data_IF_309353804084
#
_entry.id   IF_309353804084
#
_cell.length_a   1.000
_cell.length_b   1.000
_cell.length_c   1.000
_cell.angle_alpha   90.00
_cell.angle_beta   90.00
_cell.angle_gamma   90.00
#
_symmetry.space_group_name_H-M   'P 1'
#
loop_
_entity.id
_entity.type
_entity.pdbx_description
1 polymer ?
#
# COMPACT_ATOMS: atom_id res chain seq x y z
N UNK A 1 16.45 -2.00 -10.85
CA UNK A 1 15.12 -2.14 -11.88
C UNK A 1 14.74 -0.42 -11.63
N UNK A 2 14.37 0.29 -12.66
CA UNK A 2 13.99 1.41 -13.01
C UNK A 2 12.35 2.00 -13.12
N UNK A 3 11.29 1.94 -12.24
CA UNK A 3 10.27 2.25 -12.09
C UNK A 3 9.44 3.59 -12.73
N UNK A 4 9.18 3.31 -13.88
CA UNK A 4 8.70 4.55 -14.81
C UNK A 4 7.33 4.82 -14.18
N UNK A 5 6.70 6.02 -14.33
CA UNK A 5 5.01 6.42 -14.12
C UNK A 5 4.13 5.76 -14.79
N UNK A 6 4.62 5.06 -16.23
CA UNK A 6 3.22 4.13 -16.51
C UNK A 6 3.43 3.27 -16.24
N UNK A 7 4.62 2.40 -15.50
CA UNK A 7 5.16 0.83 -15.02
C UNK A 7 4.48 0.74 -13.83
N UNK A 8 4.41 2.19 -12.89
CA UNK A 8 3.51 2.08 -11.49
C UNK A 8 2.05 1.70 -11.76
N UNK A 9 1.12 2.89 -13.06
CA UNK A 9 0.06 2.65 -13.12
C UNK A 9 -0.18 0.95 -14.01
N UNK A 10 0.38 0.92 -15.10
CA UNK A 10 0.50 -0.58 -15.29
C UNK A 10 -0.03 -1.71 -14.75
N UNK A 11 1.28 -1.72 -13.58
CA UNK A 11 0.82 -2.39 -12.09
C UNK A 11 -0.02 -2.17 -11.38
N UNK A 12 -0.58 -1.05 -11.15
CA UNK A 12 -1.64 -0.73 -10.28
C UNK A 12 -2.98 -1.39 -10.76
N UNK A 13 -3.00 -0.98 -11.87
CA UNK A 13 -4.15 -1.47 -12.58
C UNK A 13 -3.93 -2.74 -12.79
N UNK A 14 -2.98 -3.81 -13.08
CA UNK A 14 -3.49 -5.20 -13.04
C UNK A 14 -3.80 -5.75 -12.06
N UNK A 15 -3.00 -5.24 -10.82
CA UNK A 15 -3.17 -6.13 -9.00
C UNK A 15 -4.75 -5.46 -9.14
N UNK A 16 -5.65 -4.27 -9.05
CA UNK A 16 -6.65 -3.84 -9.40
C UNK A 16 -7.42 -4.90 -9.97
N UNK A 17 -7.12 -5.21 -11.19
CA UNK A 17 -8.24 -6.17 -11.97
C UNK A 17 -8.13 -7.85 -11.41
N UNK A 18 -7.07 -7.79 -10.83
CA UNK A 18 -6.62 -9.02 -9.96
C UNK A 18 -7.66 -9.53 -8.59
N UNK A 19 -7.91 -8.06 -8.13
CA UNK A 19 -8.47 -7.93 -6.46
C UNK A 19 -9.74 -8.15 -6.89
N UNK A 20 -10.60 -7.48 -8.00
CA UNK A 20 -11.80 -7.43 -8.20
C UNK A 20 -11.92 -8.80 -8.76
N UNK A 21 -11.26 -9.64 -9.14
CA UNK A 21 -12.14 -10.88 -9.61
C UNK A 21 -11.97 -11.76 -8.31
N UNK A 22 -11.60 -11.68 -7.14
CA UNK A 22 -11.37 -12.21 -5.86
C UNK A 22 -12.61 -11.60 -4.86
N UNK A 23 -13.42 -12.20 -4.35
CA UNK A 23 -14.66 -11.86 -3.24
C UNK A 23 -13.63 -10.82 -1.96
N UNK A 24 -13.96 -10.05 -2.05
CA UNK A 24 -13.17 -9.17 -0.85
C UNK A 24 -14.07 -9.97 0.31
N UNK A 25 -12.72 -9.93 1.67
CA UNK A 25 -12.90 -10.51 2.23
C UNK A 25 -13.85 -9.65 3.23
N UNK A 26 -14.25 -10.14 4.28
CA UNK A 26 -16.11 -9.90 5.28
C UNK A 26 -14.95 -8.80 6.20
N UNK A 27 -15.48 -7.82 6.21
CA UNK A 27 -15.02 -6.88 6.97
C UNK A 27 -16.07 -5.64 6.99
N UNK A 28 -15.90 -4.93 8.53
CA UNK A 28 -16.87 -3.70 8.87
C UNK A 28 -16.48 -3.04 7.88
N UNK A 29 -17.90 -2.59 7.32
CA UNK A 29 -17.92 -1.38 6.71
C UNK A 29 -16.64 0.02 6.57
N UNK A 30 -16.85 -0.09 7.95
CA UNK A 30 -15.92 1.60 8.30
C UNK A 30 -15.03 1.14 7.94
N UNK A 31 -13.88 -0.18 7.64
CA UNK A 31 -12.34 -0.80 7.34
C UNK A 31 -12.90 -0.08 5.87
N UNK A 32 -13.27 -0.50 4.96
CA UNK A 32 -13.94 -0.11 3.55
C UNK A 32 -13.40 1.53 3.35
N UNK A 33 -14.72 2.04 4.40
CA UNK A 33 -14.93 3.59 4.02
C UNK A 33 -13.35 4.37 4.44
N UNK A 34 -12.53 3.89 5.24
CA UNK A 34 -11.47 4.31 5.68
C UNK A 34 -10.44 4.48 4.68
N UNK A 35 -10.38 3.22 3.90
CA UNK A 35 -9.48 2.66 3.06
C UNK A 35 -9.95 3.69 1.89
N UNK A 36 -10.50 3.57 1.36
CA UNK A 36 -11.39 4.66 0.52
C UNK A 36 -10.85 6.37 1.03
N UNK A 37 -10.99 6.65 2.17
CA UNK A 37 -10.32 8.24 2.39
C UNK A 37 -9.19 7.80 2.42
N UNK A 38 -8.13 6.88 2.83
CA UNK A 38 -6.80 6.68 2.70
C UNK A 38 -6.52 6.60 1.20
N UNK A 39 -6.98 5.50 0.43
CA UNK A 39 -6.58 6.09 -1.01
C UNK A 39 -6.99 7.65 -1.49
N UNK A 40 -7.64 8.18 -1.43
CA UNK A 40 -8.26 9.72 -1.79
C UNK A 40 -7.15 10.35 -1.14
N UNK A 41 -6.33 10.42 0.09
CA UNK A 41 -5.19 11.14 0.62
C UNK A 41 -3.83 11.13 0.04
N UNK A 42 -4.05 9.34 -0.38
CA UNK A 42 -2.63 9.28 -0.84
C UNK A 42 -2.62 9.51 -2.48
N UNK A 43 -3.50 9.85 -3.34
CA UNK A 43 -3.64 10.82 -4.49
C UNK A 43 -3.65 12.58 -4.29
N UNK A 44 -4.15 13.19 -2.92
CA UNK A 44 -3.71 14.29 -2.78
C UNK A 44 -2.10 14.62 -2.49
N UNK A 45 -1.60 15.45 -3.14
CA UNK A 45 0.36 15.48 -3.49
C UNK A 45 -0.09 17.41 -2.65
N UNK A 46 -1.30 17.60 -2.20
CA UNK A 46 -1.49 19.15 -1.56
C UNK A 46 -1.06 18.69 -0.24
N UNK A 47 -1.60 17.59 0.32
CA UNK A 47 -1.68 17.51 1.83
C UNK A 47 -0.34 16.26 2.44
N UNK A 48 0.61 16.08 3.18
CA UNK A 48 0.54 15.34 3.63
C UNK A 48 -0.06 15.49 5.19
N UNK A 49 -0.60 16.22 6.36
CA UNK A 49 -1.48 16.12 6.94
C UNK A 49 -2.80 15.20 6.59
N UNK A 50 -3.51 15.24 5.54
CA UNK A 50 -4.46 15.03 5.03
C UNK A 50 -4.08 12.78 5.07
N UNK A 51 -3.11 13.06 4.27
CA UNK A 51 -2.22 11.05 4.59
C UNK A 51 -1.81 10.80 5.95
N UNK A 52 -1.64 11.92 6.74
CA UNK A 52 -1.35 12.26 8.30
C UNK A 52 -2.61 11.65 9.30
N UNK A 53 -3.74 11.93 8.74
CA UNK A 53 -4.87 11.89 9.40
C UNK A 53 -5.20 10.46 8.98
N UNK A 54 -5.82 10.37 7.46
CA UNK A 54 -5.87 8.96 6.68
C UNK A 54 -5.56 7.85 7.21
N UNK A 55 -3.95 7.68 7.74
CA UNK A 55 -3.38 6.86 7.88
C UNK A 55 -3.49 6.30 9.54
N UNK A 56 -3.41 7.42 10.28
CA UNK A 56 -4.07 7.22 11.60
C UNK A 56 -5.53 6.70 12.11
N UNK A 57 -6.33 7.22 11.13
CA UNK A 57 -7.60 6.57 11.15
C UNK A 57 -8.04 5.12 10.65
N UNK A 58 -6.75 4.67 10.08
CA UNK A 58 -6.66 3.05 9.43
C UNK A 58 -6.08 2.45 10.34
N UNK A 59 -5.18 2.92 11.59
CA UNK A 59 -4.36 2.47 12.12
C UNK A 59 -5.07 1.67 13.39
N UNK A 60 -4.98 0.52 13.73
CA UNK A 60 -5.72 -1.00 14.69
C UNK A 60 -7.49 -1.24 13.83
N UNK A 61 -7.80 -0.48 12.75
CA UNK A 61 -9.00 -0.84 12.24
C UNK A 61 -8.98 -1.80 11.65
N UNK A 62 -9.88 -2.83 11.72
CA UNK A 62 -10.02 -4.00 11.57
C UNK A 62 -10.34 -5.66 12.41
N UNK A 63 -10.20 -7.12 12.56
CA UNK A 63 -10.06 -7.77 13.65
C UNK A 63 -8.88 -8.73 13.64
N UNK A 64 -8.53 -9.33 14.34
CA UNK A 64 -7.36 -10.02 14.69
C UNK A 64 -6.05 -9.31 15.05
N UNK A 65 -5.15 -10.38 15.13
CA UNK A 65 -3.19 -9.53 15.32
C UNK A 65 -3.01 -8.63 14.31
N UNK A 66 -3.56 -8.38 13.33
CA UNK A 66 -3.11 -7.60 12.33
C UNK A 66 -4.13 -7.19 11.29
N UNK A 67 -4.85 -6.38 12.52
CA UNK A 67 -6.21 -5.77 11.50
C UNK A 67 -5.79 -4.87 10.04
N UNK A 68 -6.97 -5.44 9.21
CA UNK A 68 -6.88 -5.19 8.13
C UNK A 68 -6.33 -3.49 7.58
N UNK A 69 -6.92 -2.59 8.16
CA UNK A 69 -6.48 -1.14 8.11
C UNK A 69 -4.66 -0.88 8.28
N UNK A 70 -3.97 -1.72 8.96
CA UNK A 70 -2.47 -1.65 9.06
C UNK A 70 -2.13 -2.62 7.76
N UNK A 71 -2.67 -3.81 7.04
CA UNK A 71 -2.36 -4.16 6.17
C UNK A 71 -2.16 -3.74 4.90
N UNK A 72 -3.55 -2.95 5.12
CA UNK A 72 -3.28 -1.72 3.77
C UNK A 72 -1.88 -0.55 3.96
N UNK A 73 -1.72 -0.27 5.32
CA UNK A 73 -0.64 0.65 5.55
C UNK A 73 0.61 -0.09 5.08
N UNK A 74 0.65 -1.12 5.61
CA UNK A 74 2.38 -2.09 5.27
C UNK A 74 2.30 -2.18 3.84
N UNK A 75 1.34 -2.55 3.03
CA UNK A 75 1.12 -2.89 1.78
C UNK A 75 1.51 -1.49 0.68
N UNK A 76 1.10 -0.67 1.37
CA UNK A 76 1.03 0.46 0.78
C UNK A 76 2.38 1.25 1.21
N UNK A 77 3.48 1.03 2.18
CA UNK A 77 4.80 1.67 2.65
C UNK A 77 5.81 0.21 1.73
N UNK A 78 5.20 -0.75 1.78
CA UNK A 78 6.21 -1.51 1.04
C UNK A 78 6.30 -1.24 -0.48
N UNK A 79 5.32 -0.97 -0.84
CA UNK A 79 5.05 -1.02 -2.23
C UNK A 79 5.94 0.37 -2.53
N UNK A 80 5.85 1.72 -1.77
CA UNK A 80 6.54 2.72 -1.71
C UNK A 80 7.93 2.71 -1.47
N UNK A 81 8.52 2.28 -0.47
CA UNK A 81 9.89 1.72 -0.34
C UNK A 81 10.39 1.07 -1.73
N UNK A 82 9.72 0.29 -2.55
CA UNK A 82 10.17 -0.37 -3.72
C UNK A 82 10.90 0.32 -4.28
N UNK A 83 9.89 1.54 -4.72
CA UNK A 83 9.92 2.86 -5.34
C UNK A 83 11.23 3.52 -5.25
N UNK A 84 10.72 3.95 -3.81
CA UNK A 84 11.91 5.18 -3.41
C UNK A 84 13.41 4.10 -3.34
N UNK A 85 13.92 3.03 -3.10
CA UNK A 85 15.11 2.39 -3.19
C UNK A 85 15.20 2.38 -4.78
N UNK A 86 14.63 2.73 -5.58
CA UNK A 86 15.12 2.59 -7.46
C UNK A 86 15.79 4.20 -7.36
N UNK A 87 16.33 3.32 -8.96
CA UNK A 87 16.67 5.19 -9.50
C UNK A 87 15.91 6.11 -10.42
N UNK A 88 14.40 6.02 -10.06
CA UNK A 88 13.47 6.42 -10.58
C UNK A 88 13.51 8.12 -10.09
N UNK A 89 12.73 8.54 -10.90
CA UNK A 89 11.76 10.17 -10.84
C UNK A 89 10.94 9.99 -9.45
N UNK A 90 10.34 9.08 -9.16
CA UNK A 90 9.29 9.03 -8.09
C UNK A 90 9.97 9.04 -7.11
N UNK A 91 11.14 8.57 -6.71
CA UNK A 91 11.87 7.92 -5.47
C UNK A 91 12.06 9.20 -4.90
N UNK A 92 11.91 10.35 -4.78
CA UNK A 92 11.79 11.82 -3.75
C UNK A 92 10.35 11.49 -3.66
N UNK A 93 9.46 11.54 -4.05
CA UNK A 93 8.28 11.91 -3.54
C UNK A 93 7.59 10.52 -2.78
N UNK A 94 8.20 9.45 -3.10
CA UNK A 94 8.04 8.32 -2.21
C UNK A 94 8.48 8.01 -1.03
N UNK A 95 9.88 8.85 -0.64
CA UNK A 95 10.36 8.92 0.04
C UNK A 95 9.19 9.50 1.26
N UNK A 96 9.11 11.32 0.77
CA UNK A 96 8.10 12.26 1.86
C UNK A 96 6.91 11.26 2.07
N UNK A 97 5.98 10.54 1.14
CA UNK A 97 5.29 9.46 1.56
C UNK A 97 5.57 8.82 3.33
N UNK A 98 6.49 7.76 2.65
CA UNK A 98 7.15 6.81 3.61
C UNK A 98 7.50 7.70 4.98
N UNK A 99 7.82 8.87 5.10
CA UNK A 99 8.49 9.79 6.35
C UNK A 99 7.02 9.72 6.83
N UNK A 100 5.82 10.34 6.27
CA UNK A 100 4.84 10.69 6.49
C UNK A 100 4.28 9.26 7.54
N UNK A 101 4.19 8.36 6.85
CA UNK A 101 3.62 6.89 7.22
C UNK A 101 4.48 6.12 8.91
N UNK A 102 5.78 6.44 8.52
CA UNK A 102 6.27 6.41 9.83
C UNK A 102 6.29 6.92 11.04
N UNK A 103 6.26 8.67 10.75
CA UNK A 103 5.43 9.27 11.54
C UNK A 103 4.44 8.71 12.53
N UNK A 104 3.10 8.27 11.63
CA UNK A 104 2.16 8.23 12.24
C UNK A 104 1.83 7.10 12.86
N UNK A 105 2.98 5.89 12.59
CA UNK A 105 3.11 4.16 12.83
C UNK A 105 3.65 4.76 14.15
N UNK A 106 4.84 5.57 14.26
CA UNK A 106 5.31 5.62 15.55
C UNK A 106 4.43 6.23 16.74
N UNK A 107 3.93 7.15 15.73
CA UNK A 107 2.34 7.76 17.35
C UNK A 107 1.56 7.01 17.56
N UNK A 108 0.98 5.96 16.72
CA UNK A 108 -0.18 5.11 16.60
C UNK A 108 0.44 3.69 16.99
N UNK A 109 1.41 3.51 17.74
CA UNK A 109 1.95 1.64 18.03
C UNK A 109 0.88 1.40 19.71
N UNK A 110 0.03 2.28 20.12
CA UNK A 110 -0.76 1.72 21.52
C UNK A 110 -2.13 1.81 20.59
N UNK A 111 -2.58 2.13 18.83
CA UNK A 111 -3.81 1.85 18.84
C UNK A 111 -4.04 0.70 17.64
N UNK A 112 -2.87 -0.42 17.54
CA UNK A 112 -2.94 -1.70 17.06
C UNK A 112 -2.22 -2.69 18.06
N UNK A 113 -1.86 -4.01 17.27
CA UNK A 113 -1.16 -4.83 18.29
C UNK A 113 0.47 -4.44 17.64
N UNK A 114 1.18 -5.32 19.06
CA UNK A 114 2.89 -5.12 19.11
C UNK A 114 3.27 -5.69 17.71
N UNK A 115 2.76 -6.55 17.07
CA UNK A 115 3.03 -7.88 16.24
C UNK A 115 2.78 -6.40 14.59
N UNK A 116 1.76 -6.23 14.35
CA UNK A 116 1.05 -4.90 13.41
C UNK A 116 1.73 -4.16 13.39
N UNK A 117 2.44 -2.97 14.39
CA UNK A 117 3.27 -2.05 14.89
C UNK A 117 4.59 -2.32 14.07
N UNK A 118 5.20 -3.75 14.56
CA UNK A 118 6.20 -4.11 13.74
C UNK A 118 6.47 -4.27 12.41
N UNK A 119 5.46 -4.80 11.34
CA UNK A 119 5.01 -5.65 10.14
C UNK A 119 5.08 -3.89 9.20
N UNK A 120 4.28 -3.26 10.00
CA UNK A 120 4.45 -1.27 9.32
C UNK A 120 5.49 -0.83 9.79
N UNK A 121 6.39 -1.44 10.87
CA UNK A 121 7.79 -0.63 10.91
C UNK A 121 8.57 -1.61 10.33
N UNK A 122 9.14 -2.44 9.49
CA UNK A 122 9.67 -3.42 8.79
C UNK A 122 8.86 -2.47 7.06
N UNK A 123 7.84 -2.38 6.37
CA UNK A 123 7.15 -1.82 5.85
C UNK A 123 7.98 -0.81 5.48
N UNK A 124 8.01 -0.23 6.25
CA UNK A 124 8.47 1.95 5.59
C UNK A 124 9.63 1.65 5.12
N UNK A 125 10.98 0.65 5.95
CA UNK A 125 12.26 0.44 5.38
C UNK A 125 12.35 -0.80 4.21
N UNK A 126 10.91 -1.15 3.69
CA UNK A 126 10.87 -1.85 2.57
C UNK A 126 11.02 -3.18 2.87
N UNK A 127 11.28 -3.92 4.37
CA UNK A 127 11.38 -5.36 4.43
C UNK A 127 9.46 -5.47 4.75
N UNK A 128 9.41 -6.90 3.84
CA UNK A 128 8.29 -7.48 3.70
C UNK A 128 8.19 -9.53 3.35
N UNK A 129 7.47 -10.07 3.66
CA UNK A 129 7.42 -11.11 3.52
C UNK A 129 7.65 -11.51 1.81
N UNK A 130 8.05 -12.65 1.54
CA UNK A 130 8.10 -13.08 0.35
C UNK A 130 7.47 -13.25 -0.66
N UNK A 131 6.21 -13.91 -0.26
CA UNK A 131 4.86 -13.32 -0.77
C UNK A 131 4.65 -12.18 -1.50
N UNK A 132 4.34 -11.25 -0.48
CA UNK A 132 4.47 -9.46 -1.19
C UNK A 132 5.62 -9.21 -2.26
N UNK A 133 7.04 -9.45 -1.91
CA UNK A 133 7.52 -8.96 -2.82
C UNK A 133 7.65 -9.82 -3.95
N UNK A 134 6.85 -11.30 -4.11
CA UNK A 134 6.89 -11.80 -5.51
C UNK A 134 5.75 -11.28 -6.11
N UNK A 135 4.60 -11.10 -5.19
CA UNK A 135 3.14 -10.00 -5.95
C UNK A 135 3.98 -8.57 -6.46
N UNK A 136 4.68 -7.78 -5.61
CA UNK A 136 4.72 -6.54 -6.34
C UNK A 136 5.61 -6.53 -7.42
N UNK A 137 6.74 -7.58 -7.47
CA UNK A 137 7.97 -7.55 -8.61
C UNK A 137 7.46 -8.11 -9.87
N UNK A 138 6.57 -9.15 -9.95
CA UNK A 138 5.44 -9.46 -10.74
C UNK A 138 4.76 -8.84 -11.76
N UNK A 139 4.18 -7.71 -10.67
CA UNK A 139 3.27 -6.62 -11.33
C UNK A 139 4.15 -5.51 -11.94
N UNK A 140 5.33 -5.05 -10.96
CA UNK A 140 6.18 -4.20 -11.71
C UNK A 140 7.01 -4.71 -13.11
N UNK A 141 7.27 -5.85 -13.04
CA UNK A 141 7.70 -6.64 -14.22
C UNK A 141 6.72 -6.59 -15.55
N UNK A 142 5.57 -6.36 -15.28
CA UNK A 142 4.22 -6.59 -16.40
C UNK A 142 4.04 -8.14 -16.49
N UNK A 143 4.18 -8.78 -15.72
CA UNK A 143 4.05 -10.42 -15.79
C UNK A 143 2.74 -10.57 -15.50
N UNK A 144 2.05 -12.26 -15.79
CA UNK A 144 1.08 -12.50 -15.63
C UNK A 144 1.21 -12.57 -13.82
N UNK A 145 0.22 -11.59 -13.01
CA UNK A 145 0.01 -11.78 -11.62
C UNK A 145 -0.62 -12.62 -10.70
N UNK A 146 -1.43 -13.37 -11.27
CA UNK A 146 -2.51 -14.23 -11.05
C UNK A 146 -2.23 -15.10 -9.80
N UNK A 147 -0.80 -16.32 -9.53
CA UNK A 147 -0.67 -17.22 -9.24
C UNK A 147 -0.18 -16.46 -7.74
N UNK A 148 0.67 -15.23 -8.00
CA UNK A 148 1.33 -14.93 -7.19
C UNK A 148 0.14 -13.59 -6.30
N UNK A 149 -0.94 -13.46 -6.74
CA UNK A 149 -2.01 -12.61 -5.72
C UNK A 149 -2.92 -13.98 -5.36
N UNK A 150 -3.16 -15.01 -6.04
CA UNK A 150 -3.75 -16.16 -5.50
C UNK A 150 -2.92 -16.05 -3.58
N UNK A 151 -1.58 -16.65 -3.98
CA UNK A 151 -0.59 -17.19 -3.04
C UNK A 151 -0.89 -15.78 -1.77
N UNK A 152 -0.44 -14.58 -2.37
CA UNK A 152 -0.53 -13.83 -1.15
C UNK A 152 -1.61 -13.36 -0.13
N UNK A 153 -2.78 -13.67 -1.14
CA UNK A 153 -4.01 -13.48 -0.10
C UNK A 153 -4.52 -14.87 0.42
N UNK A 154 -3.86 -15.82 0.12
CA UNK A 154 -4.13 -16.58 0.95
C UNK A 154 -3.42 -16.80 2.62
N UNK A 155 -2.62 -16.03 2.50
CA UNK A 155 -2.08 -15.08 3.64
C UNK A 155 -3.10 -14.51 5.49
N UNK A 156 -3.14 -15.02 6.10
CA UNK A 156 -3.87 -14.70 6.94
C UNK A 156 -5.61 -14.79 6.26
N UNK A 157 -6.39 -14.43 7.36
CA UNK A 157 -7.67 -14.51 6.87
C UNK A 157 -8.32 -13.16 6.08
N UNK A 158 -7.82 -12.47 6.34
CA UNK A 158 -7.92 -10.92 5.71
C UNK A 158 -6.78 -10.22 5.03
N UNK A 159 -5.66 -10.70 5.95
CA UNK A 159 -4.20 -9.61 5.57
C UNK A 159 -3.97 -9.47 4.36
N UNK A 160 -3.73 -11.14 3.99
CA UNK A 160 -3.15 -10.92 2.07
C UNK A 160 -3.97 -9.89 1.12
N UNK A 161 -5.10 -9.84 1.42
CA UNK A 161 -6.44 -8.94 0.60
C UNK A 161 -5.38 -8.16 1.13
N UNK A 162 -5.87 -7.28 2.09
CA UNK A 162 -5.60 -5.73 2.74
C UNK A 162 -4.61 -5.16 1.75
N UNK A 163 -2.94 -5.77 2.41
CA UNK A 163 -1.80 -5.75 1.60
C UNK A 163 -1.49 -5.58 0.30
N UNK A 164 -2.31 -6.94 -0.63
CA UNK A 164 -2.35 -6.60 -1.90
C UNK A 164 -2.90 -5.23 -2.47
N UNK A 165 -4.26 -5.11 -1.57
CA UNK A 165 -4.55 -3.96 -1.90
C UNK A 165 -3.88 -2.62 -2.03
N UNK A 166 -3.05 -2.20 -0.39
CA UNK A 166 -2.60 -1.24 0.09
C UNK A 166 -1.49 -1.08 -1.15
N UNK A 167 -1.08 -2.30 -1.55
CA UNK A 167 0.22 -1.88 -2.73
C UNK A 167 -0.32 -1.32 -3.91
N UNK A 168 -1.65 -1.95 -4.78
CA UNK A 168 -1.84 -1.33 -5.59
C UNK A 168 -2.72 -0.13 -5.23
N UNK A 169 -3.00 0.24 -4.16
CA UNK A 169 -3.35 1.81 -4.00
C UNK A 169 -2.41 3.05 -3.84
N UNK A 170 -1.15 2.89 -3.65
CA UNK A 170 0.07 3.27 -3.55
C UNK A 170 0.48 3.54 -4.96
N UNK A 171 0.72 2.16 -5.54
CA UNK A 171 1.28 2.34 -7.61
C UNK A 171 0.35 3.43 -7.62
N UNK A 172 -0.89 3.01 -7.64
CA UNK A 172 -2.18 4.43 -8.77
C UNK A 172 -1.80 5.59 -8.38
N UNK A 173 -2.15 5.88 -6.79
CA UNK A 173 -1.99 7.02 -6.84
C UNK A 173 -0.40 7.83 -7.09
N UNK A 174 0.83 6.90 -6.95
CA UNK A 174 1.98 7.66 -7.62
C UNK A 174 2.12 7.79 -8.85
N UNK A 175 1.01 6.56 -9.91
CA UNK A 175 1.14 7.08 -11.22
C UNK A 175 0.67 8.65 -11.53
N UNK A 176 -0.95 8.83 -10.72
CA UNK A 176 -1.96 9.67 -10.86
C UNK A 176 -0.65 11.21 -10.38
N UNK A 177 -0.53 11.34 -9.16
CA UNK A 177 0.12 12.81 -9.38
C UNK A 177 1.17 12.92 -10.15
N UNK A 178 1.64 11.77 -10.68
CA UNK A 178 2.85 12.36 -11.94
C UNK A 178 2.68 12.11 -13.07
N UNK A 179 1.52 11.83 -13.50
CA UNK A 179 0.72 12.14 -15.14
C UNK A 179 0.47 13.22 -14.89
N UNK A 180 -0.86 14.26 -14.03
CA UNK A 180 -1.00 15.24 -14.19
C UNK A 180 0.12 16.57 -13.80
N UNK A 181 1.51 16.01 -13.63
CA UNK A 181 2.47 17.14 -13.63
C UNK A 181 3.08 17.03 -15.36
N UNK A 182 3.34 16.60 -16.07
CA UNK A 182 3.39 15.91 -16.83
C UNK A 182 2.53 17.15 -18.03
N UNK A 183 1.43 17.43 -17.83
CA UNK A 183 0.82 18.19 -18.71
C UNK A 183 0.49 19.80 -17.90
N UNK A 184 1.11 20.10 -16.98
CA UNK A 184 0.97 21.59 -16.31
C UNK A 184 2.13 22.37 -16.55
#
# INVERSE_FOLDING_TARGET
>A
MNITVARAGNAARSMLAELAAIAPPEEAQRVHDAVAVFEASLADDNSSRRLETAAGDLIGLGVGSTPSGDDVIAGSAAALASIARSASALSAECRRMLETLERVILRSRNRTTALSAELMSCAVHGYTMRRFRCYATSALCGGNISDTTSKLCGTGHTSGYFLASGAALALKAVSERNDGALHG
#
